data_IF_100248119353
#
_entry.id   IF_100248119353
#
_cell.length_a   1.000
_cell.length_b   1.000
_cell.length_c   1.000
_cell.angle_alpha   90.00
_cell.angle_beta   90.00
_cell.angle_gamma   90.00
#
_symmetry.space_group_name_H-M   'P 1'
#
loop_
_entity.id
_entity.type
_entity.pdbx_description
1 polymer ?
#
# COMPACT_ATOMS: atom_id res chain seq x y z
N UNK A 1 -64.56 -47.83 60.70
CA UNK A 1 -63.74 -48.06 59.19
C UNK A 1 -63.99 -48.41 57.96
N UNK A 2 -64.65 -47.62 56.75
CA UNK A 2 -64.30 -47.84 55.49
C UNK A 2 -64.73 -46.55 54.62
N UNK A 3 -64.34 -45.17 55.21
CA UNK A 3 -64.69 -43.83 54.63
C UNK A 3 -63.33 -43.54 54.50
N UNK A 4 -62.50 -43.63 55.00
CA UNK A 4 -61.25 -43.16 55.08
C UNK A 4 -59.74 -43.93 54.10
N UNK A 5 -60.36 -45.03 53.54
CA UNK A 5 -59.40 -46.16 52.65
C UNK A 5 -60.09 -44.96 51.06
N UNK A 6 -61.19 -44.85 51.23
CA UNK A 6 -61.80 -44.05 49.55
C UNK A 6 -61.25 -42.41 49.60
N UNK A 7 -61.53 -41.57 50.83
CA UNK A 7 -60.57 -40.49 50.85
C UNK A 7 -58.81 -40.18 50.35
N UNK A 8 -58.11 -41.57 50.94
CA UNK A 8 -56.50 -41.40 50.64
C UNK A 8 -56.62 -42.16 49.11
N UNK A 9 -57.30 -42.51 48.80
CA UNK A 9 -57.25 -42.98 46.93
C UNK A 9 -57.46 -41.85 46.46
N UNK A 10 -59.15 -41.05 46.53
CA UNK A 10 -58.77 -39.95 45.94
C UNK A 10 -57.47 -38.55 46.25
N UNK A 11 -57.26 -38.58 47.19
CA UNK A 11 -55.96 -37.78 47.32
C UNK A 11 -55.38 -38.37 46.24
N UNK A 12 -54.78 -39.55 46.61
CA UNK A 12 -53.85 -39.71 45.92
C UNK A 12 -53.69 -39.81 43.92
N UNK A 13 -55.02 -40.02 43.53
CA UNK A 13 -55.57 -39.87 42.23
C UNK A 13 -55.62 -38.25 41.75
N UNK A 14 -55.82 -37.40 42.77
CA UNK A 14 -55.78 -36.03 42.60
C UNK A 14 -54.16 -35.31 42.56
N UNK A 15 -53.09 -36.03 43.04
CA UNK A 15 -51.84 -35.66 42.91
C UNK A 15 -51.56 -36.24 42.09
N UNK A 16 -51.82 -37.26 41.49
CA UNK A 16 -51.63 -38.03 40.39
C UNK A 16 -51.56 -37.42 38.75
N UNK A 17 -53.31 -36.71 38.89
CA UNK A 17 -54.10 -35.36 38.47
C UNK A 17 -52.62 -34.24 38.02
N UNK A 18 -52.57 -33.94 39.32
CA UNK A 18 -51.94 -32.38 39.75
C UNK A 18 -50.59 -33.31 39.31
N UNK A 19 -49.82 -34.06 39.56
CA UNK A 19 -48.69 -34.46 38.32
C UNK A 19 -48.82 -34.58 36.86
N UNK A 20 -49.77 -35.11 36.31
CA UNK A 20 -49.86 -35.30 34.88
C UNK A 20 -50.26 -33.70 34.26
N UNK A 21 -50.84 -32.85 35.03
CA UNK A 21 -50.87 -31.72 34.61
C UNK A 21 -49.92 -30.60 34.39
N UNK A 22 -48.98 -31.33 35.79
CA UNK A 22 -47.81 -30.42 35.85
C UNK A 22 -46.64 -30.98 34.42
N UNK A 23 -46.71 -32.10 34.12
CA UNK A 23 -45.93 -32.86 32.99
C UNK A 23 -46.69 -32.55 31.98
N UNK A 24 -47.86 -31.80 31.77
CA UNK A 24 -48.25 -31.02 30.70
C UNK A 24 -48.09 -29.71 30.48
N UNK A 25 -47.49 -28.92 31.74
CA UNK A 25 -47.92 -27.48 31.13
C UNK A 25 -46.03 -27.33 30.69
N UNK A 26 -45.86 -27.57 29.37
CA UNK A 26 -44.39 -27.38 29.04
C UNK A 26 -44.30 -25.29 29.28
N UNK A 27 -43.19 -25.08 29.67
CA UNK A 27 -43.30 -23.54 30.26
C UNK A 27 -42.83 -23.71 28.53
N UNK A 28 -43.63 -23.00 28.15
CA UNK A 28 -43.29 -22.11 26.79
C UNK A 28 -42.44 -21.15 26.57
N UNK A 29 -40.69 -21.51 27.03
CA UNK A 29 -39.49 -21.02 26.82
C UNK A 29 -39.88 -20.34 25.10
N UNK A 30 -40.33 -19.46 25.09
CA UNK A 30 -40.34 -18.90 23.69
C UNK A 30 -39.07 -18.18 23.63
N UNK A 31 -38.13 -19.02 22.84
CA UNK A 31 -36.92 -18.07 22.84
C UNK A 31 -36.98 -18.10 21.06
N UNK A 32 -37.28 -17.02 20.93
CA UNK A 32 -37.44 -16.62 19.40
C UNK A 32 -35.51 -16.36 19.34
N UNK A 33 -34.88 -16.83 18.40
CA UNK A 33 -33.39 -16.53 18.35
C UNK A 33 -33.61 -16.55 16.45
N UNK A 34 -33.56 -14.95 16.58
CA UNK A 34 -32.99 -14.89 15.01
C UNK A 34 -31.99 -14.59 15.10
N UNK A 35 -30.39 -15.66 14.03
CA UNK A 35 -29.03 -15.18 13.94
C UNK A 35 -29.00 -14.62 12.93
N UNK A 36 -28.75 -13.55 12.68
CA UNK A 36 -27.79 -12.77 11.47
C UNK A 36 -26.37 -13.69 11.30
N UNK A 37 -26.02 -14.00 10.63
CA UNK A 37 -24.41 -14.74 10.08
C UNK A 37 -24.41 -14.10 9.01
N UNK A 38 -23.07 -14.20 8.36
CA UNK A 38 -22.47 -13.81 6.98
C UNK A 38 -22.38 -12.47 6.67
N UNK A 39 -22.71 -11.45 7.80
CA UNK A 39 -22.48 -9.96 7.30
C UNK A 39 -21.52 -9.69 6.80
N UNK A 40 -21.18 -9.57 5.47
CA UNK A 40 -19.55 -9.26 5.33
C UNK A 40 -19.88 -7.60 4.75
N UNK A 41 -18.47 -6.83 5.29
CA UNK A 41 -18.23 -5.35 4.60
C UNK A 41 -16.86 -6.08 4.37
N UNK A 42 -16.68 -5.88 3.17
CA UNK A 42 -15.82 -5.61 2.08
C UNK A 42 -14.58 -4.66 1.65
N UNK A 43 -14.02 -3.86 1.77
CA UNK A 43 -13.57 -2.78 1.04
C UNK A 43 -13.28 -3.00 -0.50
N UNK A 44 -13.55 -2.58 -1.73
CA UNK A 44 -13.32 -2.27 -3.00
C UNK A 44 -11.83 -2.25 -3.32
N UNK A 45 -11.31 -2.78 -4.22
CA UNK A 45 -9.81 -2.55 -5.06
C UNK A 45 -9.66 -2.19 -6.20
N UNK A 46 -8.77 -1.02 -6.59
CA UNK A 46 -8.40 -0.95 -7.37
C UNK A 46 -7.31 -1.64 -8.02
N UNK A 47 -7.56 -2.66 -9.26
CA UNK A 47 -6.61 -3.11 -10.05
C UNK A 47 -6.75 -3.05 -11.54
N UNK A 48 -5.94 -3.17 -12.29
CA UNK A 48 -5.35 -2.85 -13.55
C UNK A 48 -4.32 -3.55 -14.34
N UNK A 49 -5.00 -3.99 -15.46
CA UNK A 49 -3.73 -5.07 -16.07
C UNK A 49 -3.47 -4.06 -17.63
N UNK A 50 -2.42 -4.35 -18.23
CA UNK A 50 -2.19 -3.91 -19.43
C UNK A 50 -1.60 -5.39 -20.69
N UNK A 51 -2.84 -5.10 -21.32
CA UNK A 51 -2.58 -6.61 -22.20
C UNK A 51 -2.23 -5.54 -23.38
N UNK A 52 -1.75 -6.75 -24.35
CA UNK A 52 -1.58 -6.81 -25.66
C UNK A 52 -1.99 -7.83 -26.81
N UNK A 53 -2.20 -7.65 -27.74
CA UNK A 53 -2.47 -8.48 -28.36
C UNK A 53 -0.86 -8.88 -29.26
N UNK A 54 -0.43 -10.04 -29.18
CA UNK A 54 1.19 -10.07 -29.90
C UNK A 54 0.95 -10.52 -31.32
N UNK A 55 -0.26 -11.41 -31.41
CA UNK A 55 -0.25 -12.17 -32.35
C UNK A 55 -1.49 -12.08 -33.89
N UNK A 56 -2.17 -10.05 -33.05
CA UNK A 56 -3.10 -9.64 -34.04
C UNK A 56 -4.67 -10.85 -34.25
N UNK A 57 -5.03 -11.44 -33.55
CA UNK A 57 -5.93 -12.76 -33.50
C UNK A 57 -6.83 -12.42 -32.62
N UNK A 58 -6.74 -11.78 -32.10
CA UNK A 58 -8.00 -11.11 -31.03
C UNK A 58 -7.28 -11.98 -29.08
N UNK A 59 -6.47 -12.48 -29.43
CA UNK A 59 -6.20 -13.07 -27.80
C UNK A 59 -5.11 -11.79 -27.52
N UNK A 60 -5.53 -10.84 -26.45
CA UNK A 60 -4.67 -10.10 -25.53
C UNK A 60 -4.41 -10.58 -24.34
N UNK A 61 -2.83 -10.57 -23.94
CA UNK A 61 -2.09 -11.01 -22.86
C UNK A 61 -1.57 -9.76 -22.30
N UNK A 62 -1.33 -10.54 -21.01
CA UNK A 62 -1.00 -9.12 -19.61
C UNK A 62 0.68 -9.06 -20.15
N UNK A 63 1.13 -7.55 -20.65
CA UNK A 63 2.61 -7.35 -20.86
C UNK A 63 2.95 -6.53 -19.63
N UNK A 64 2.02 -6.65 -18.47
CA UNK A 64 2.51 -5.80 -16.68
C UNK A 64 4.05 -6.55 -16.44
N UNK A 65 4.69 -5.41 -15.94
CA UNK A 65 6.50 -5.98 -15.70
C UNK A 65 7.05 -7.11 -16.60
N UNK A 66 6.55 -6.66 -17.77
CA UNK A 66 7.10 -7.27 -18.85
C UNK A 66 8.22 -6.24 -19.19
N UNK A 67 9.54 -7.10 -20.18
CA UNK A 67 10.69 -5.87 -20.92
C UNK A 67 10.53 -6.07 -22.12
N UNK A 68 10.36 -5.19 -22.92
CA UNK A 68 10.74 -5.46 -24.26
C UNK A 68 8.81 -6.19 -24.67
N UNK A 69 8.49 -5.96 -24.77
CA UNK A 69 6.95 -6.37 -24.74
C UNK A 69 6.38 -5.49 -26.12
N UNK A 70 6.10 -4.44 -26.34
CA UNK A 70 5.64 -3.97 -26.79
C UNK A 70 6.60 -3.55 -28.45
N UNK A 71 7.64 -3.13 -28.43
CA UNK A 71 8.72 -2.71 -29.35
C UNK A 71 10.21 -3.82 -28.92
N UNK A 72 10.11 -5.09 -29.79
CA UNK A 72 11.04 -5.58 -29.46
C UNK A 72 11.97 -6.38 -30.88
N UNK A 73 13.00 -6.98 -30.88
CA UNK A 73 13.64 -8.42 -31.82
C UNK A 73 12.95 -9.43 -31.65
N UNK A 74 13.28 -9.36 -30.25
CA UNK A 74 12.13 -10.62 -29.76
C UNK A 74 10.46 -11.10 -29.97
N UNK A 75 9.99 -9.88 -30.06
CA UNK A 75 8.82 -9.56 -30.92
C UNK A 75 8.13 -9.46 -32.21
N UNK A 76 9.15 -9.72 -32.68
CA UNK A 76 9.65 -9.51 -34.69
C UNK A 76 9.41 -8.42 -34.88
N UNK A 77 9.22 -6.82 -34.11
CA UNK A 77 9.02 -5.59 -33.98
C UNK A 77 10.13 -4.76 -33.71
N UNK A 78 9.86 -3.58 -34.08
CA UNK A 78 11.08 -2.30 -33.63
C UNK A 78 12.39 -2.49 -34.00
N UNK A 79 12.59 -3.26 -34.93
CA UNK A 79 14.43 -3.62 -35.56
C UNK A 79 14.04 -2.82 -36.83
N UNK A 80 15.63 -2.67 -37.04
CA UNK A 80 15.90 -2.21 -38.42
C UNK A 80 14.64 -0.95 -39.03
N UNK A 81 14.92 -0.12 -38.30
CA UNK A 81 14.22 1.01 -38.62
C UNK A 81 14.16 2.15 -40.13
N UNK A 82 13.32 1.92 -40.81
CA UNK A 82 13.86 2.23 -42.19
C UNK A 82 12.88 3.62 -42.60
N UNK A 83 13.09 4.88 -43.30
CA UNK A 83 12.30 5.86 -44.17
C UNK A 83 11.10 4.59 -44.62
N UNK A 84 9.59 5.39 -44.66
CA UNK A 84 8.69 4.97 -44.61
C UNK A 84 8.28 3.49 -44.08
N UNK A 85 8.85 3.08 -42.89
CA UNK A 85 8.48 1.62 -42.01
C UNK A 85 7.57 2.41 -40.58
N UNK A 86 6.32 1.74 -40.95
CA UNK A 86 5.24 1.83 -39.82
C UNK A 86 5.07 0.66 -39.13
N UNK A 87 5.05 1.00 -37.86
CA UNK A 87 4.76 -0.64 -36.87
C UNK A 87 4.00 -0.07 -36.02
N UNK A 88 2.56 -1.64 -35.80
CA UNK A 88 1.04 -1.25 -34.99
C UNK A 88 1.47 -2.25 -33.88
N UNK A 89 1.14 -1.73 -32.77
CA UNK A 89 0.66 -2.93 -31.98
C UNK A 89 -0.41 -2.37 -31.21
N UNK A 90 -1.51 -3.53 -30.46
CA UNK A 90 -2.67 -3.38 -30.35
C UNK A 90 -2.69 -3.58 -28.64
N UNK A 91 -3.03 -2.90 -28.02
CA UNK A 91 -3.33 -2.81 -26.59
C UNK A 91 -4.66 -2.59 -26.13
N UNK A 92 -4.75 -3.65 -24.69
CA UNK A 92 -5.94 -3.07 -24.33
C UNK A 92 -5.59 -2.61 -22.62
N UNK A 93 -6.57 -1.88 -22.09
CA UNK A 93 -6.26 -1.52 -20.05
C UNK A 93 -8.10 -2.40 -19.64
N UNK A 94 -7.57 -3.45 -19.08
CA UNK A 94 -8.59 -3.85 -18.33
C UNK A 94 -9.09 -3.57 -16.80
N UNK A 95 -9.94 -3.55 -16.39
CA UNK A 95 -10.22 -3.26 -14.89
C UNK A 95 -10.55 -4.72 -14.52
N UNK A 96 -9.33 -5.15 -13.66
CA UNK A 96 -9.44 -6.18 -12.90
C UNK A 96 -9.95 -6.00 -11.60
N UNK A 97 -10.06 -5.22 -10.73
CA UNK A 97 -10.78 -4.50 -9.68
C UNK A 97 -11.90 -5.00 -9.59
N UNK A 98 -12.82 -4.15 -8.69
CA UNK A 98 -13.94 -4.29 -7.87
C UNK A 98 -14.88 -2.57 -8.11
N UNK A 99 -13.34 -1.42 -8.71
CA UNK A 99 -14.06 -0.21 -8.19
C UNK A 99 -14.08 0.57 -9.85
N UNK A 100 -14.84 1.10 -9.99
CA UNK A 100 -14.98 2.39 -11.61
C UNK A 100 -13.45 2.73 -11.49
N UNK A 101 -12.94 2.94 -12.61
CA UNK A 101 -11.27 3.59 -13.05
C UNK A 101 -11.61 4.53 -14.07
N UNK A 102 -10.42 5.41 -14.02
CA UNK A 102 -9.63 6.47 -14.80
C UNK A 102 -8.68 6.06 -15.13
N UNK A 103 -7.83 6.14 -16.03
CA UNK A 103 -6.32 5.93 -16.69
C UNK A 103 -5.83 6.75 -17.33
N UNK A 104 -4.63 6.72 -17.44
CA UNK A 104 -4.10 7.32 -18.46
C UNK A 104 -2.94 6.17 -19.12
N UNK A 105 -2.41 6.21 -20.02
CA UNK A 105 -1.43 5.23 -20.84
C UNK A 105 -0.29 6.73 -21.02
N UNK A 106 0.46 6.76 -20.25
CA UNK A 106 1.83 7.37 -20.50
C UNK A 106 3.09 6.26 -21.64
N UNK A 107 3.75 7.30 -22.32
CA UNK A 107 4.37 7.29 -22.80
C UNK A 107 6.11 7.77 -22.21
N UNK A 108 6.80 6.86 -21.88
CA UNK A 108 8.24 7.60 -21.73
C UNK A 108 9.45 6.98 -22.56
N UNK A 109 9.80 8.50 -23.26
CA UNK A 109 10.69 7.78 -24.57
C UNK A 109 11.74 8.50 -24.44
N UNK A 110 12.87 7.97 -24.81
CA UNK A 110 14.60 8.24 -24.58
C UNK A 110 14.88 7.86 -25.90
N UNK A 111 15.86 9.10 -26.29
CA UNK A 111 16.08 8.81 -27.43
C UNK A 111 17.56 8.51 -27.43
N UNK A 112 18.30 7.08 -28.11
CA UNK A 112 19.51 6.91 -28.51
C UNK A 112 20.87 7.66 -28.78
N UNK A 113 21.92 7.15 -29.08
CA UNK A 113 23.50 7.95 -28.98
C UNK A 113 23.83 6.72 -30.43
N UNK A 114 23.43 6.77 -31.36
CA UNK A 114 22.51 7.92 -32.45
C UNK A 114 21.46 7.62 -32.11
N UNK A 115 20.63 8.85 -32.01
CA UNK A 115 19.17 8.84 -32.31
C UNK A 115 17.55 8.59 -33.14
N UNK A 116 16.52 8.54 -32.76
CA UNK A 116 15.74 8.35 -33.71
C UNK A 116 14.82 9.59 -34.05
N UNK A 117 15.02 10.69 -32.75
CA UNK A 117 13.69 11.62 -32.32
C UNK A 117 14.08 12.75 -33.58
N UNK A 118 12.97 13.01 -34.01
CA UNK A 118 12.82 13.80 -35.25
C UNK A 118 12.47 13.22 -36.21
N UNK A 119 12.71 11.86 -36.40
CA UNK A 119 12.50 11.03 -38.08
C UNK A 119 10.77 10.27 -37.49
N UNK A 120 10.71 10.10 -36.16
CA UNK A 120 9.52 9.48 -36.09
C UNK A 120 7.74 10.17 -35.69
N UNK A 121 6.71 9.65 -35.84
CA UNK A 121 5.61 10.09 -35.93
C UNK A 121 4.75 9.25 -35.23
N UNK A 122 3.52 9.57 -34.58
CA UNK A 122 2.65 8.19 -33.60
C UNK A 122 1.48 8.56 -34.23
N UNK A 123 0.30 7.59 -33.99
CA UNK A 123 -0.81 7.78 -34.02
C UNK A 123 -1.23 6.64 -33.22
N UNK A 124 -2.37 7.74 -32.41
CA UNK A 124 -3.01 6.39 -31.40
C UNK A 124 -4.35 6.90 -31.93
N UNK A 125 -4.82 5.49 -31.60
CA UNK A 125 -6.13 5.07 -32.66
C UNK A 125 -7.19 4.48 -30.76
N UNK A 126 -8.32 5.01 -30.33
CA UNK A 126 -8.92 5.03 -29.43
C UNK A 126 -9.97 4.00 -29.96
N UNK A 127 -10.16 3.03 -28.85
CA UNK A 127 -11.57 1.91 -29.19
C UNK A 127 -11.41 0.91 -30.31
N UNK A 128 -9.44 0.87 -30.91
CA UNK A 128 -9.30 -0.31 -32.11
C UNK A 128 -8.83 -1.32 -31.61
N UNK A 129 -9.12 -2.34 -32.50
CA UNK A 129 -8.54 -3.61 -32.21
C UNK A 129 -7.65 -3.92 -33.66
N UNK A 130 -6.75 -4.78 -33.86
CA UNK A 130 -6.45 -5.01 -35.18
C UNK A 130 -7.47 -5.23 -36.58
N UNK A 131 -8.54 -6.12 -36.10
CA UNK A 131 -9.45 -6.21 -36.87
C UNK A 131 -9.98 -4.58 -37.13
N UNK A 132 -9.91 -3.76 -36.76
CA UNK A 132 -11.13 -2.13 -36.88
C UNK A 132 -9.47 -1.82 -37.92
N UNK A 133 -8.50 -1.61 -37.89
CA UNK A 133 -7.37 -1.05 -38.46
C UNK A 133 -7.31 -1.62 -39.74
N UNK A 134 -8.10 -1.50 -40.85
CA UNK A 134 -7.72 -1.07 -42.25
C UNK A 134 -7.48 0.05 -42.72
N UNK A 135 -6.04 0.29 -42.32
CA UNK A 135 -5.25 1.38 -43.38
C UNK A 135 -4.05 0.85 -43.83
N UNK A 136 -3.58 0.80 -45.22
CA UNK A 136 -2.71 0.56 -45.85
C UNK A 136 -1.81 1.31 -46.01
N UNK A 137 -1.81 2.78 -45.97
CA UNK A 137 -0.83 4.04 -45.32
C UNK A 137 -1.03 4.64 -43.84
N UNK A 138 0.25 5.33 -44.19
CA UNK A 138 0.76 6.68 -42.54
C UNK A 138 -0.76 7.34 -42.90
N UNK A 139 -1.05 8.14 -44.52
CA UNK A 139 -2.10 8.91 -44.26
C UNK A 139 -3.39 8.36 -44.44
N UNK A 140 -3.85 7.24 -44.46
CA UNK A 140 -4.94 7.01 -43.82
C UNK A 140 -4.97 6.30 -42.98
N UNK A 141 -3.77 6.09 -41.76
CA UNK A 141 -4.09 5.37 -40.25
C UNK A 141 -4.05 7.19 -39.66
N UNK A 142 -3.72 8.45 -39.90
CA UNK A 142 -3.85 9.59 -39.32
C UNK A 142 -5.14 10.07 -39.59
N UNK A 143 -5.84 9.92 -40.96
CA UNK A 143 -6.84 10.05 -41.36
C UNK A 143 -8.43 9.45 -40.68
N UNK A 144 -8.23 8.57 -39.87
CA UNK A 144 -9.05 7.24 -39.33
C UNK A 144 -9.77 8.24 -37.89
N UNK A 145 -10.89 8.05 -37.66
CA UNK A 145 -11.62 8.55 -36.70
C UNK A 145 -11.45 8.32 -35.63
N UNK A 146 -11.31 9.52 -34.43
CA UNK A 146 -10.39 9.95 -32.99
C UNK A 146 -9.19 9.56 -33.27
N UNK A 147 -8.62 9.41 -34.27
CA UNK A 147 -6.88 9.62 -34.52
C UNK A 147 -6.08 10.51 -33.57
N UNK A 148 -5.25 10.38 -32.83
CA UNK A 148 -4.26 11.42 -32.21
C UNK A 148 -3.13 11.36 -32.78
N UNK A 149 -2.58 12.14 -33.80
CA UNK A 149 -1.25 11.93 -34.03
C UNK A 149 -0.52 12.87 -34.02
N UNK A 150 1.03 12.60 -33.94
CA UNK A 150 1.95 13.78 -33.46
C UNK A 150 3.17 13.05 -33.97
N UNK A 151 4.20 14.04 -33.52
CA UNK A 151 5.67 13.69 -33.69
C UNK A 151 5.94 13.07 -32.79
N UNK A 152 7.10 12.25 -32.60
CA UNK A 152 7.95 11.65 -31.64
C UNK A 152 8.62 12.77 -30.34
N UNK A 153 8.57 12.43 -29.14
CA UNK A 153 9.46 13.30 -28.76
C UNK A 153 10.31 13.01 -27.37
N UNK A 154 10.93 13.67 -26.93
CA UNK A 154 11.80 12.75 -25.94
C UNK A 154 10.94 13.29 -24.52
N UNK A 155 10.82 12.36 -23.43
CA UNK A 155 10.58 12.70 -22.23
C UNK A 155 9.23 11.59 -22.32
N UNK A 156 8.10 12.20 -21.16
CA UNK A 156 7.00 11.32 -20.85
C UNK A 156 5.92 12.65 -21.55
N UNK A 157 4.79 11.16 -22.18
CA UNK A 157 3.77 12.20 -22.96
C UNK A 157 2.54 11.09 -22.87
N UNK A 158 1.42 11.75 -22.78
CA UNK A 158 -0.44 10.83 -22.85
C UNK A 158 -0.21 10.60 -24.06
N UNK A 159 -0.83 9.59 -24.28
CA UNK A 159 -0.87 8.70 -25.49
C UNK A 159 -2.37 8.30 -25.46
N UNK A 160 -2.97 8.10 -24.51
CA UNK A 160 -4.50 7.82 -23.79
C UNK A 160 -5.01 8.65 -22.64
N UNK A 161 -4.94 9.90 -22.96
CA UNK A 161 -5.70 11.06 -21.86
C UNK A 161 -7.13 10.00 -21.45
N UNK A 162 -7.51 10.02 -20.26
CA UNK A 162 -8.79 9.78 -19.84
C UNK A 162 -9.29 8.80 -19.74
N UNK A 163 -9.01 7.70 -19.94
CA UNK A 163 -10.19 6.33 -20.42
C UNK A 163 -10.60 6.45 -19.12
N UNK A 164 -11.97 5.60 -19.02
CA UNK A 164 -12.62 5.42 -18.67
C UNK A 164 -13.51 3.99 -18.04
N UNK A 165 -12.92 3.21 -17.13
CA UNK A 165 -13.86 1.81 -17.01
C UNK A 165 -14.70 1.51 -15.88
N UNK A 166 -15.99 1.96 -16.32
CA UNK A 166 -16.84 2.53 -14.90
C UNK A 166 -18.39 1.52 -15.05
N UNK A 167 -18.55 0.41 -16.34
CA UNK A 167 -19.30 -0.62 -16.40
C UNK A 167 -19.42 -1.58 -15.14
N UNK A 168 -18.82 -1.19 -14.36
CA UNK A 168 -18.65 -2.14 -13.44
C UNK A 168 -19.57 -1.94 -12.21
N UNK A 169 -20.01 -0.76 -11.87
CA UNK A 169 -21.58 -0.29 -11.31
C UNK A 169 -22.96 -0.83 -11.78
N UNK A 170 -22.25 -1.28 -13.34
CA UNK A 170 -23.55 -1.93 -13.94
C UNK A 170 -23.59 -3.42 -13.52
N UNK A 171 -22.62 -3.82 -13.05
CA UNK A 171 -22.30 -5.42 -13.02
C UNK A 171 -21.28 -5.91 -14.00
N UNK A 172 -20.61 -5.26 -14.84
CA UNK A 172 -19.93 -5.41 -16.25
C UNK A 172 -18.49 -6.14 -15.17
N UNK A 173 -17.71 -7.46 -15.70
CA UNK A 173 -16.68 -7.93 -15.22
C UNK A 173 -15.70 -8.08 -15.77
N UNK A 174 -14.49 -7.48 -15.30
CA UNK A 174 -13.53 -7.21 -16.63
C UNK A 174 -13.69 -6.22 -17.79
N UNK A 175 -14.29 -5.19 -17.66
CA UNK A 175 -14.10 -4.49 -18.47
C UNK A 175 -12.96 -3.68 -19.03
N UNK A 176 -12.84 -3.61 -20.42
CA UNK A 176 -11.84 -3.66 -21.41
C UNK A 176 -11.86 -2.33 -22.27
N UNK A 177 -11.24 -2.00 -22.41
CA UNK A 177 -11.03 -0.66 -23.44
C UNK A 177 -9.60 -1.11 -24.45
N UNK A 178 -9.76 -0.77 -25.55
CA UNK A 178 -8.53 -1.27 -26.86
C UNK A 178 -7.55 -0.04 -27.02
N UNK A 179 -6.48 0.03 -27.42
CA UNK A 179 -6.21 1.13 -28.55
C UNK A 179 -5.20 0.20 -29.68
N UNK A 180 -5.28 0.77 -30.86
CA UNK A 180 -3.81 0.57 -31.77
C UNK A 180 -3.11 1.76 -31.68
N UNK A 181 -1.81 1.53 -31.13
CA UNK A 181 -0.38 2.84 -31.60
C UNK A 181 0.18 1.87 -32.40
N UNK A 182 0.71 3.37 -33.15
CA UNK A 182 1.32 3.11 -34.85
C UNK A 182 2.44 4.28 -34.31
N UNK A 183 3.52 3.33 -35.00
CA UNK A 183 4.93 4.04 -35.21
C UNK A 183 5.14 4.67 -36.86
N UNK A 184 5.98 5.78 -37.03
CA UNK A 184 6.24 5.76 -38.51
C UNK A 184 7.51 6.51 -38.79
N UNK A 185 8.02 6.26 -39.05
CA UNK A 185 9.62 6.65 -39.34
C UNK A 185 9.14 7.45 -40.96
N UNK A 186 9.51 8.95 -41.00
CA UNK A 186 9.31 9.56 -42.28
C UNK A 186 9.86 9.37 -43.25
N UNK A 187 9.16 9.25 -44.81
CA UNK A 187 9.76 9.16 -45.52
C UNK A 187 11.24 9.93 -46.01
N UNK A 188 11.24 11.30 -45.59
CA UNK A 188 12.58 12.11 -45.81
C UNK A 188 13.36 12.17 -44.83
N UNK A 189 13.59 10.71 -43.83
CA UNK A 189 14.48 10.89 -42.55
C UNK A 189 16.00 10.71 -43.48
N UNK A 190 16.71 11.27 -42.73
CA UNK A 190 18.19 11.26 -43.71
C UNK A 190 19.17 9.99 -43.15
N UNK A 191 20.26 10.13 -43.92
CA UNK A 191 21.35 9.39 -43.28
C UNK A 191 22.21 9.56 -42.01
N UNK A 192 21.45 10.87 -41.23
CA UNK A 192 21.60 10.97 -40.02
C UNK A 192 21.16 9.90 -38.76
N UNK A 193 20.44 9.38 -39.01
CA UNK A 193 19.39 8.86 -37.88
C UNK A 193 20.01 6.91 -38.62
N UNK A 194 20.72 6.71 -39.52
CA UNK A 194 21.24 5.56 -39.81
C UNK A 194 22.09 5.26 -38.08
N UNK A 195 21.26 3.22 -38.19
CA UNK A 195 21.84 2.96 -36.49
C UNK A 195 21.17 3.65 -35.46
N UNK A 196 20.00 4.43 -35.58
CA UNK A 196 19.65 5.16 -34.44
C UNK A 196 18.84 4.35 -34.22
N UNK A 197 18.72 4.94 -32.58
CA UNK A 197 17.99 3.87 -31.73
C UNK A 197 16.48 4.49 -30.88
N UNK A 198 15.95 4.60 -30.44
CA UNK A 198 15.16 5.03 -29.37
C UNK A 198 14.16 4.23 -28.54
N UNK A 199 14.07 4.45 -27.51
CA UNK A 199 13.02 3.09 -26.40
C UNK A 199 12.07 4.13 -26.39
N UNK A 200 10.63 3.06 -25.70
CA UNK A 200 9.83 3.76 -26.01
C UNK A 200 8.90 2.96 -25.09
N UNK A 201 8.56 3.19 -23.66
CA UNK A 201 8.70 2.34 -22.56
C UNK A 201 6.55 2.98 -22.34
N UNK A 202 5.84 2.31 -21.78
CA UNK A 202 4.69 2.37 -21.10
C UNK A 202 4.49 2.37 -19.90
N UNK A 203 3.96 3.19 -19.63
CA UNK A 203 3.11 3.02 -17.93
C UNK A 203 1.54 3.48 -17.92
N UNK A 204 0.63 2.83 -16.99
CA UNK A 204 -0.58 3.10 -17.10
C UNK A 204 -0.39 3.36 -15.50
N UNK A 205 -1.14 4.61 -15.11
CA UNK A 205 -1.34 4.83 -14.09
C UNK A 205 -3.26 4.92 -14.33
N UNK A 206 -3.94 4.78 -12.79
CA UNK A 206 -5.49 4.46 -12.69
C UNK A 206 -5.22 5.09 -11.30
N UNK A 207 -6.87 5.56 -11.56
CA UNK A 207 -7.33 6.18 -10.16
C UNK A 207 -8.60 5.78 -10.16
N UNK A 208 -9.19 6.12 -8.60
CA UNK A 208 -11.10 5.89 -8.89
C UNK A 208 -11.81 7.05 -10.17
N UNK A 209 -12.99 6.38 -10.49
CA UNK A 209 -13.98 7.40 -11.34
C UNK A 209 -15.37 7.56 -10.26
N UNK A 210 -15.85 8.97 -10.31
CA UNK A 210 -16.43 9.50 -10.15
C UNK A 210 -18.18 8.61 -10.23
N UNK A 211 -18.58 6.85 -10.47
CA UNK A 211 -19.15 6.19 -10.53
C UNK A 211 -19.75 5.31 -9.63
N UNK A 212 -19.44 5.26 -8.35
CA UNK A 212 -19.97 4.82 -7.47
C UNK A 212 -20.95 5.85 -6.59
N UNK A 213 -21.58 5.12 -5.59
CA UNK A 213 -22.57 6.13 -4.81
C UNK A 213 -22.45 5.34 -3.09
N UNK A 214 -21.82 6.37 -2.32
CA UNK A 214 -21.90 6.12 -0.84
C UNK A 214 -22.95 5.56 0.13
N UNK A 215 -22.85 5.30 0.86
CA UNK A 215 -24.12 4.76 1.46
C UNK A 215 -25.24 5.84 1.70
N UNK A 216 -24.95 6.75 1.33
CA UNK A 216 -25.87 8.30 1.66
C UNK A 216 -26.38 8.76 0.07
N UNK A 217 -25.88 8.17 -0.97
CA UNK A 217 -26.07 8.68 -2.75
C UNK A 217 -25.35 9.51 -2.75
N UNK A 218 -24.47 9.82 -2.24
CA UNK A 218 -23.22 11.05 -2.94
C UNK A 218 -21.95 9.82 -3.91
N UNK A 219 -22.05 10.92 -4.84
CA UNK A 219 -20.99 10.24 -5.93
C UNK A 219 -19.73 10.89 -6.52
N UNK A 220 -19.56 12.05 -5.32
CA UNK A 220 -18.62 13.02 -5.68
C UNK A 220 -17.46 12.96 -4.90
N UNK A 221 -17.20 11.74 -3.86
CA UNK A 221 -16.13 11.83 -2.67
C UNK A 221 -14.82 11.33 -4.01
N UNK A 222 -14.90 10.75 -5.23
CA UNK A 222 -13.62 10.46 -5.54
C UNK A 222 -13.31 11.57 -6.41
N UNK A 223 -14.01 12.80 -6.91
CA UNK A 223 -13.81 14.14 -7.48
C UNK A 223 -12.24 14.09 -7.80
N UNK A 224 -11.41 14.36 -6.32
CA UNK A 224 -10.36 15.12 -5.91
C UNK A 224 -9.11 14.35 -5.97
N UNK A 225 -9.65 12.51 -6.32
CA UNK A 225 -8.69 11.50 -7.02
C UNK A 225 -7.83 11.73 -7.44
N UNK A 226 -6.27 12.02 -7.58
CA UNK A 226 -5.00 12.44 -7.97
C UNK A 226 -4.56 10.76 -8.57
N UNK A 227 -4.17 10.70 -10.02
CA UNK A 227 -2.96 9.69 -10.29
C UNK A 227 -1.89 10.01 -10.07
N UNK A 228 -1.79 8.07 -9.60
CA UNK A 228 -0.20 8.21 -8.42
C UNK A 228 0.70 8.84 -9.48
N UNK A 229 2.02 9.53 -8.99
CA UNK A 229 3.28 10.36 -9.36
C UNK A 229 4.13 9.13 -8.75
N UNK A 230 5.58 9.09 -10.14
CA UNK A 230 6.42 8.67 -9.60
C UNK A 230 7.28 9.91 -9.39
N UNK A 231 8.12 10.02 -8.69
CA UNK A 231 9.11 11.71 -8.50
C UNK A 231 10.50 11.45 -8.23
N UNK A 232 11.27 11.59 -8.93
CA UNK A 232 13.33 11.44 -8.24
C UNK A 232 13.44 12.65 -7.62
N UNK A 233 13.97 12.46 -6.27
CA UNK A 233 14.27 13.78 -5.57
C UNK A 233 15.35 13.42 -5.04
N UNK A 234 16.43 14.43 -4.75
CA UNK A 234 17.74 15.23 -4.74
C UNK A 234 18.20 15.87 -3.71
N UNK A 235 16.92 16.45 -2.94
CA UNK A 235 17.21 17.98 -2.56
C UNK A 235 16.06 17.91 -1.24
N UNK A 236 16.04 18.64 0.02
CA UNK A 236 14.99 18.71 1.03
C UNK A 236 14.13 19.36 0.88
N UNK A 237 13.93 20.64 -0.56
CA UNK A 237 12.92 21.23 -1.17
C UNK A 237 11.91 20.44 -2.03
N UNK A 238 12.24 19.73 -2.57
CA UNK A 238 11.52 18.66 -3.69
C UNK A 238 10.92 17.69 -2.69
N UNK A 239 12.00 17.20 -1.89
CA UNK A 239 11.56 16.21 -0.79
C UNK A 239 9.98 16.67 -0.33
N UNK A 240 10.02 17.76 0.05
CA UNK A 240 9.04 18.41 1.03
C UNK A 240 8.00 18.79 0.19
N UNK A 241 7.56 18.82 -0.92
CA UNK A 241 6.94 19.15 -2.31
C UNK A 241 5.81 17.56 -2.40
N UNK A 242 6.31 16.35 -2.87
CA UNK A 242 6.43 15.42 -3.02
C UNK A 242 5.89 14.58 -1.61
N UNK A 243 6.41 15.04 0.00
CA UNK A 243 5.87 14.27 0.79
C UNK A 243 4.53 14.65 1.21
N UNK A 244 4.01 16.22 0.50
CA UNK A 244 3.14 16.55 1.10
C UNK A 244 1.83 17.34 -0.45
N UNK A 245 1.39 15.79 -1.01
CA UNK A 245 0.62 16.05 -2.08
C UNK A 245 -0.81 14.65 -1.56
N UNK A 246 -1.42 15.25 -0.67
CA UNK A 246 -2.45 14.67 -0.67
C UNK A 246 -3.56 14.49 -1.51
N UNK A 247 -4.03 12.92 -1.28
CA UNK A 247 -5.08 12.50 -2.44
C UNK A 247 -4.38 12.13 -3.76
N UNK A 248 -2.93 12.36 -3.35
CA UNK A 248 -2.11 11.19 -4.50
C UNK A 248 -1.08 10.59 -4.43
N UNK A 249 -1.37 9.09 -4.10
CA UNK A 249 -0.71 8.54 -3.90
C UNK A 249 0.98 8.57 -4.83
N UNK A 250 1.83 8.59 -4.19
CA UNK A 250 2.83 9.05 -4.47
C UNK A 250 4.58 8.54 -4.02
N UNK A 251 5.32 7.53 -4.92
CA UNK A 251 6.44 7.29 -5.18
C UNK A 251 7.70 8.44 -5.29
N UNK A 252 8.19 8.20 -4.21
CA UNK A 252 9.61 9.00 -3.98
C UNK A 252 10.67 8.16 -3.96
N UNK A 253 11.34 8.42 -5.05
CA UNK A 253 12.93 7.91 -5.46
C UNK A 253 14.01 8.61 -4.90
N UNK A 254 14.45 8.84 -3.58
CA UNK A 254 15.64 9.18 -3.30
C UNK A 254 16.77 9.16 -3.76
N UNK A 255 17.28 9.61 -4.87
CA UNK A 255 18.61 9.53 -5.98
C UNK A 255 19.92 9.56 -5.29
N UNK A 256 20.21 10.40 -4.16
CA UNK A 256 21.29 10.73 -3.17
C UNK A 256 20.65 10.87 -1.59
N UNK A 257 21.87 10.91 -0.62
CA UNK A 257 21.46 11.20 0.17
C UNK A 257 21.96 12.49 0.65
N UNK A 258 20.54 13.60 1.59
CA UNK A 258 19.91 14.51 1.84
C UNK A 258 20.48 14.96 2.95
N UNK A 259 21.84 15.85 2.77
CA UNK A 259 22.74 15.97 3.84
C UNK A 259 22.16 17.57 5.14
N UNK A 260 21.44 18.55 4.14
CA UNK A 260 20.53 19.57 5.05
C UNK A 260 19.39 19.70 5.04
N UNK A 261 19.53 18.11 5.77
CA UNK A 261 17.02 18.23 5.80
C UNK A 261 17.41 18.69 7.04
N UNK A 262 15.78 18.81 7.46
CA UNK A 262 15.39 19.45 8.58
C UNK A 262 14.14 18.13 8.92
N UNK A 263 13.28 18.49 10.49
CA UNK A 263 12.31 17.40 10.78
C UNK A 263 11.31 17.62 9.59
N UNK A 264 10.64 16.48 9.17
CA UNK A 264 9.93 16.39 7.87
C UNK A 264 8.63 15.73 8.11
N UNK A 265 7.43 16.67 7.68
CA UNK A 265 6.05 16.21 7.60
C UNK A 265 5.85 15.87 6.80
N UNK A 266 4.80 14.46 6.73
CA UNK A 266 4.06 14.16 5.62
C UNK A 266 2.27 14.07 5.65
N UNK A 267 2.19 14.45 5.04
CA UNK A 267 0.45 15.02 4.72
C UNK A 267 0.00 13.80 3.49
N UNK A 268 0.57 13.55 2.51
CA UNK A 268 0.23 12.77 1.38
C UNK A 268 0.39 11.20 1.68
N UNK A 269 0.09 10.08 0.82
CA UNK A 269 -0.04 8.65 1.05
C UNK A 269 1.41 8.38 0.07
N UNK A 270 2.58 7.95 0.78
CA UNK A 270 3.74 7.94 0.06
C UNK A 270 4.45 6.44 0.35
N UNK A 271 5.35 6.25 -0.59
CA UNK A 271 6.13 5.45 -0.47
C UNK A 271 7.55 6.01 -0.60
N UNK A 272 8.30 5.93 0.37
CA UNK A 272 9.87 6.53 -0.02
C UNK A 272 10.70 5.31 0.15
N UNK A 273 11.24 5.76 -1.16
CA UNK A 273 12.55 4.79 -1.59
C UNK A 273 13.92 5.27 -1.30
N UNK A 274 14.22 4.80 -0.23
CA UNK A 274 15.70 5.42 0.30
C UNK A 274 17.25 4.32 -0.30
N UNK A 275 17.04 3.01 -0.62
CA UNK A 275 18.15 2.49 -0.35
C UNK A 275 19.21 2.78 0.23
N UNK A 276 20.16 2.44 -0.12
CA UNK A 276 21.32 2.91 1.27
C UNK A 276 21.50 4.90 1.31
N UNK A 277 20.53 5.46 0.77
CA UNK A 277 20.80 6.86 0.97
C UNK A 277 20.01 7.49 2.31
N UNK A 278 20.59 8.65 2.95
CA UNK A 278 19.85 8.90 4.11
C UNK A 278 19.69 10.80 3.73
N UNK A 279 19.08 10.63 4.73
CA UNK A 279 18.38 11.91 5.40
C UNK A 279 18.81 12.42 6.49
N UNK A 280 19.55 13.28 6.76
CA UNK A 280 20.90 14.10 7.80
C UNK A 280 19.98 15.60 7.93
N UNK A 281 20.59 15.87 9.04
CA UNK A 281 20.61 17.58 9.25
C UNK A 281 21.83 18.04 9.83
N UNK A 282 22.68 17.69 8.71
CA UNK A 282 24.25 17.91 9.01
C UNK A 282 25.52 16.90 9.48
N UNK A 283 24.81 15.89 9.41
CA UNK A 283 25.54 14.38 10.22
C UNK A 283 24.94 13.25 10.11
N UNK A 284 25.62 12.16 9.62
CA UNK A 284 25.21 11.01 9.30
C UNK A 284 24.40 10.32 10.40
N UNK A 285 25.04 10.79 12.02
CA UNK A 285 24.31 10.46 13.38
C UNK A 285 23.19 11.49 13.92
N UNK A 286 23.19 12.25 12.73
CA UNK A 286 21.97 13.08 13.27
C UNK A 286 20.76 12.81 12.31
N UNK A 287 19.95 11.68 12.51
CA UNK A 287 19.07 11.62 11.07
C UNK A 287 18.09 13.17 11.53
N UNK A 288 16.91 13.39 10.22
CA UNK A 288 15.87 13.89 10.03
C UNK A 288 14.88 13.35 10.40
N UNK A 289 14.10 14.04 11.32
CA UNK A 289 12.93 13.45 12.11
C UNK A 289 11.58 13.33 10.96
N UNK A 290 11.08 12.46 10.57
CA UNK A 290 9.72 12.11 10.21
C UNK A 290 9.04 12.04 10.84
N UNK A 291 7.35 13.00 10.82
CA UNK A 291 6.51 12.97 11.45
C UNK A 291 5.56 12.69 10.46
N UNK A 292 4.30 11.69 10.05
CA UNK A 292 3.19 11.14 9.54
C UNK A 292 2.05 11.59 10.47
N UNK A 293 0.94 12.67 9.66
CA UNK A 293 0.25 13.85 10.31
C UNK A 293 -1.31 12.62 10.36
N UNK A 294 -2.13 13.37 10.64
CA UNK A 294 -3.39 12.53 10.78
C UNK A 294 -4.09 12.03 9.36
N UNK A 295 -4.73 11.16 9.65
CA UNK A 295 -5.08 10.72 8.12
C UNK A 295 -4.10 10.53 6.65
N UNK A 296 -2.87 10.85 6.88
CA UNK A 296 -1.87 10.72 6.10
C UNK A 296 -1.12 8.91 6.02
N UNK A 297 -0.26 8.52 5.00
CA UNK A 297 0.33 7.01 5.35
C UNK A 297 1.60 7.04 4.57
N UNK A 298 2.92 6.98 5.14
CA UNK A 298 3.76 6.75 4.80
C UNK A 298 4.40 5.60 4.77
N UNK A 299 4.99 4.51 3.70
CA UNK A 299 5.99 3.33 3.50
C UNK A 299 7.22 3.87 3.06
N UNK A 300 8.39 2.89 4.08
CA UNK A 300 9.74 3.65 3.92
C UNK A 300 10.18 2.33 3.73
N UNK A 301 10.92 2.60 2.19
CA UNK A 301 11.63 1.18 1.79
C UNK A 301 13.06 1.40 1.92
N UNK A 302 14.13 1.29 2.75
CA UNK A 302 15.65 1.20 3.14
C UNK A 302 16.33 0.56 3.05
N UNK A 303 17.78 0.28 3.30
CA UNK A 303 18.63 -0.67 3.37
C UNK A 303 19.07 -0.21 4.66
N UNK A 304 19.69 -1.10 5.53
CA UNK A 304 20.33 -0.84 6.90
C UNK A 304 21.71 -0.09 7.02
N UNK A 305 21.84 1.04 6.63
CA UNK A 305 23.81 1.53 6.75
C UNK A 305 23.93 0.72 8.10
N UNK A 306 25.56 0.61 7.75
CA UNK A 306 26.39 -0.22 8.60
C UNK A 306 27.03 1.52 9.92
N UNK A 307 27.18 0.95 11.45
CA UNK A 307 27.18 1.74 12.06
C UNK A 307 26.84 3.02 12.31
N UNK A 308 27.14 4.08 12.79
CA UNK A 308 26.37 5.20 13.17
C UNK A 308 26.05 6.17 11.91
N UNK A 309 25.53 5.26 11.32
CA UNK A 309 24.83 6.27 9.70
C UNK A 309 23.47 5.71 9.44
N UNK A 310 22.57 7.02 9.87
CA UNK A 310 21.35 6.82 10.14
C UNK A 310 20.86 7.30 8.84
N UNK A 311 19.54 6.46 8.49
CA UNK A 311 18.41 6.41 7.45
C UNK A 311 17.70 7.88 7.64
N UNK A 312 17.59 7.98 8.61
CA UNK A 312 16.30 8.73 9.30
C UNK A 312 16.86 9.14 10.82
N UNK A 313 15.96 10.37 11.00
CA UNK A 313 16.01 10.50 12.85
C UNK A 313 14.94 10.00 13.33
N UNK A 314 13.82 10.56 14.39
CA UNK A 314 12.84 10.05 14.84
C UNK A 314 11.52 9.87 14.24
N UNK A 315 11.01 8.61 14.07
CA UNK A 315 9.69 7.95 13.23
C UNK A 315 8.52 8.58 13.93
N UNK A 316 7.55 9.41 13.71
CA UNK A 316 6.51 9.63 14.24
C UNK A 316 5.21 9.36 13.40
N UNK A 317 4.27 8.77 13.91
CA UNK A 317 2.53 8.76 13.35
C UNK A 317 2.02 9.45 14.95
N UNK A 318 1.04 10.02 13.85
CA UNK A 318 0.36 11.34 14.78
C UNK A 318 -1.32 10.87 14.19
N UNK A 319 -2.01 10.06 14.56
CA UNK A 319 -3.07 9.66 13.78
C UNK A 319 -2.74 9.27 12.29
N UNK A 320 -1.71 9.06 11.85
CA UNK A 320 -1.39 8.91 10.48
C UNK A 320 -1.34 7.12 10.33
N UNK A 321 -0.54 6.67 9.36
CA UNK A 321 0.17 5.28 9.02
C UNK A 321 1.50 5.35 9.07
N UNK A 322 2.17 4.61 9.42
CA UNK A 322 3.54 4.62 8.94
C UNK A 322 4.01 2.90 8.95
N UNK A 323 4.52 2.36 7.69
CA UNK A 323 5.29 1.78 7.59
C UNK A 323 6.77 1.34 7.10
N UNK A 324 7.41 0.36 7.97
CA UNK A 324 9.26 0.78 7.85
C UNK A 324 9.47 -0.70 7.41
N UNK A 325 10.00 -0.57 5.89
CA UNK A 325 10.68 -1.97 5.45
C UNK A 325 12.18 -1.46 5.67
N UNK A 326 12.73 -1.64 6.79
CA UNK A 326 14.27 -1.63 6.67
C UNK A 326 14.98 -0.54 7.01
N UNK A 327 16.73 -0.17 6.63
CA UNK A 327 16.63 1.53 7.39
C UNK A 327 17.44 1.10 8.58
N UNK A 328 18.25 2.04 8.98
CA UNK A 328 19.03 2.69 10.32
C UNK A 328 19.13 3.95 10.81
N UNK A 329 18.21 3.54 12.36
CA UNK A 329 17.68 4.66 12.90
C UNK A 329 18.31 4.69 14.29
N UNK A 330 18.36 5.93 14.63
CA UNK A 330 19.34 6.68 16.21
C UNK A 330 18.72 7.63 16.51
N UNK A 331 18.09 7.79 17.72
CA UNK A 331 17.93 9.07 18.70
C UNK A 331 18.53 8.91 19.74
N UNK A 332 18.93 10.43 20.56
CA UNK A 332 19.78 10.36 21.81
C UNK A 332 18.93 11.72 22.83
N UNK A 333 18.12 11.07 23.54
CA UNK A 333 17.45 12.00 23.83
C UNK A 333 16.87 11.47 25.42
N UNK A 334 16.50 12.03 26.18
CA UNK A 334 15.91 11.90 27.65
C UNK A 334 14.51 11.60 27.22
N UNK A 335 14.24 10.61 27.58
CA UNK A 335 12.71 10.16 27.60
C UNK A 335 12.25 9.81 25.99
N UNK A 336 13.37 10.15 25.06
CA UNK A 336 12.86 10.07 23.60
C UNK A 336 12.35 8.84 23.42
N UNK A 337 12.10 8.61 22.15
CA UNK A 337 11.26 7.27 21.41
C UNK A 337 11.81 7.65 19.90
N UNK A 338 12.78 6.56 19.58
CA UNK A 338 13.02 6.81 18.19
C UNK A 338 11.60 6.23 17.21
N UNK A 339 10.55 4.73 17.54
CA UNK A 339 9.67 5.30 17.08
C UNK A 339 8.89 5.69 17.82
N UNK A 340 7.65 6.38 17.79
CA UNK A 340 6.64 7.31 18.33
C UNK A 340 4.97 7.06 17.51
N UNK A 341 4.13 6.02 18.49
CA UNK A 341 2.89 6.32 17.40
C UNK A 341 1.83 7.37 18.94
N UNK A 342 1.19 7.61 18.14
CA UNK A 342 0.12 8.54 18.92
C UNK A 342 -1.49 9.09 18.01
N UNK A 343 -2.27 9.05 18.87
CA UNK A 343 -3.06 9.49 18.62
C UNK A 343 -4.18 8.45 17.73
N UNK A 344 -4.52 7.25 18.00
CA UNK A 344 -4.97 6.50 17.19
C UNK A 344 -3.98 5.85 16.17
N UNK A 345 -2.55 6.67 15.98
CA UNK A 345 -2.28 5.84 14.45
C UNK A 345 -1.66 4.48 14.62
N UNK A 346 -1.52 3.64 13.30
CA UNK A 346 -0.96 2.62 13.02
C UNK A 346 0.17 2.86 12.57
N UNK A 347 1.63 1.66 13.39
CA UNK A 347 3.20 1.41 12.80
C UNK A 347 3.33 -0.13 12.52
N UNK A 348 3.75 -0.19 11.35
CA UNK A 348 3.92 -1.38 10.88
C UNK A 348 5.60 -1.29 10.71
N UNK A 349 6.43 -2.19 11.67
CA UNK A 349 7.97 -2.19 11.69
C UNK A 349 8.21 -3.78 11.10
N UNK A 350 8.78 -3.86 9.92
CA UNK A 350 8.45 -4.70 8.86
C UNK A 350 10.22 -5.64 9.52
N UNK A 351 11.03 -4.45 9.40
CA UNK A 351 12.57 -4.62 9.29
C UNK A 351 13.36 -3.12 9.65
N UNK A 352 14.73 -3.22 9.71
CA UNK A 352 15.30 -2.41 10.25
C UNK A 352 16.42 -2.53 11.78
N UNK A 353 16.96 -0.92 12.11
CA UNK A 353 17.58 -0.80 13.11
C UNK A 353 16.98 0.55 14.07
N UNK A 354 16.40 -0.05 15.49
CA UNK A 354 15.68 0.97 16.12
C UNK A 354 16.51 0.83 17.23
N UNK A 355 16.96 2.23 17.45
CA UNK A 355 18.38 2.17 18.68
C UNK A 355 18.11 3.95 19.45
N UNK A 356 18.16 3.68 20.72
CA UNK A 356 18.06 4.97 21.60
C UNK A 356 19.16 5.05 22.33
N UNK A 357 19.68 6.23 22.41
CA UNK A 357 21.21 5.88 23.50
C UNK A 357 20.57 7.01 25.10
N UNK A 358 19.35 7.53 25.00
CA UNK A 358 19.42 8.69 26.27
C UNK A 358 17.96 8.01 27.43
N UNK A 359 18.76 8.79 28.38
CA UNK A 359 18.55 7.97 30.02
C UNK A 359 16.32 7.98 29.73
N UNK A 360 16.36 6.87 30.21
CA UNK A 360 14.90 6.71 29.95
C UNK A 360 14.25 6.71 28.35
N UNK A 361 14.89 6.63 27.75
CA UNK A 361 14.83 6.33 26.42
C UNK A 361 14.12 5.35 25.55
N UNK A 362 13.46 5.06 24.40
CA UNK A 362 13.11 4.04 24.03
C UNK A 362 13.08 3.90 22.24
N UNK A 363 13.71 2.38 22.58
CA UNK A 363 13.75 2.25 20.80
C UNK A 363 11.77 2.59 20.46
N UNK A 364 11.05 2.03 20.76
CA UNK A 364 9.52 1.64 20.55
C UNK A 364 8.58 2.82 21.53
N UNK A 365 7.57 3.25 21.08
CA UNK A 365 6.63 3.82 22.28
C UNK A 365 5.40 4.15 21.54
N UNK A 366 4.48 3.49 22.39
CA UNK A 366 3.20 3.52 21.51
C UNK A 366 2.04 4.52 22.69
N UNK A 367 1.63 5.11 22.71
CA UNK A 367 0.70 5.75 23.25
C UNK A 367 -1.11 5.86 23.16
N UNK A 368 -1.34 6.53 23.68
CA UNK A 368 -3.02 6.16 24.10
C UNK A 368 -3.69 6.03 22.95
N UNK A 369 -4.69 4.91 22.62
CA UNK A 369 -5.37 4.35 21.33
C UNK A 369 -4.36 4.06 19.99
N UNK A 370 -3.31 4.08 19.72
CA UNK A 370 -2.06 4.00 18.84
C UNK A 370 -2.15 2.50 18.97
N UNK A 371 -1.58 1.15 18.01
CA UNK A 371 -1.57 0.30 17.64
C UNK A 371 0.20 0.45 16.77
N UNK A 372 1.04 -0.19 17.45
CA UNK A 372 2.51 -0.39 16.76
C UNK A 372 2.77 -2.67 16.81
N UNK A 373 2.55 -2.33 15.39
CA UNK A 373 3.17 -4.29 15.04
C UNK A 373 4.38 -4.26 14.13
N UNK A 374 5.32 -5.40 15.67
CA UNK A 374 6.53 -5.75 15.00
C UNK A 374 6.87 -6.75 14.74
N UNK A 375 7.18 -6.98 13.40
CA UNK A 375 7.68 -8.41 12.66
C UNK A 375 8.66 -8.41 12.12
N UNK A 376 9.70 -7.73 12.61
CA UNK A 376 10.98 -7.62 12.51
C UNK A 376 11.74 -6.81 12.78
N UNK A 377 13.16 -6.89 12.74
CA UNK A 377 14.36 -5.49 12.90
C UNK A 377 15.14 -6.04 14.41
N UNK A 378 15.93 -4.76 14.31
CA UNK A 378 16.56 -4.90 15.84
C UNK A 378 16.27 -3.83 16.72
N UNK A 379 16.12 -4.16 17.74
CA UNK A 379 16.04 -2.70 19.03
C UNK A 379 17.00 -2.72 20.05
N UNK A 380 17.44 -1.53 20.07
CA UNK A 380 18.65 -1.66 21.36
C UNK A 380 18.41 -0.01 22.15
N UNK A 381 18.52 0.17 23.20
CA UNK A 381 18.37 0.71 24.17
C UNK A 381 19.51 0.77 25.08
N UNK A 382 20.51 1.90 24.98
CA UNK A 382 21.78 1.96 26.09
C UNK A 382 21.97 3.11 27.31
N UNK A 383 20.81 4.02 27.06
CA UNK A 383 20.38 4.94 28.13
C UNK A 383 20.17 4.05 29.32
N UNK A 384 20.61 4.71 30.63
CA UNK A 384 19.92 4.37 31.79
C UNK A 384 18.58 4.32 32.37
N UNK A 385 17.71 3.59 32.80
CA UNK A 385 16.58 3.27 33.00
C UNK A 385 15.60 3.50 31.99
N UNK A 386 16.34 2.85 30.68
CA UNK A 386 15.79 2.99 29.37
C UNK A 386 15.24 1.71 29.03
N UNK A 387 13.90 1.35 28.12
CA UNK A 387 12.97 0.56 28.10
C UNK A 387 13.17 0.46 26.59
N UNK A 388 13.20 -0.85 25.63
CA UNK A 388 12.90 -0.74 24.42
C UNK A 388 11.65 -0.80 23.95
N UNK A 389 11.22 -1.40 24.20
CA UNK A 389 9.22 -1.09 24.33
C UNK A 389 8.96 -0.95 24.88
N UNK A 390 8.09 0.16 24.72
CA UNK A 390 6.88 0.38 25.69
C UNK A 390 6.02 1.57 25.19
N UNK A 391 4.89 0.72 26.12
CA UNK A 391 3.25 0.35 25.63
C UNK A 391 2.77 1.64 27.05
N UNK A 392 2.26 2.74 26.76
CA UNK A 392 1.53 4.04 27.55
C UNK A 392 0.30 4.32 26.98
N UNK A 393 -0.34 3.68 27.49
CA UNK A 393 -1.82 3.72 26.92
C UNK A 393 -2.22 3.03 25.35
N UNK A 394 -1.15 3.12 25.02
CA UNK A 394 -1.41 2.53 23.37
C UNK A 394 -0.91 0.82 23.57
N UNK A 395 -1.18 0.45 22.17
CA UNK A 395 -0.83 -0.92 22.38
C UNK A 395 0.55 -1.72 20.97
N UNK A 396 1.19 -2.46 21.66
CA UNK A 396 2.28 -3.15 21.01
C UNK A 396 2.35 -4.26 20.25
N UNK A 397 2.33 -4.97 19.34
CA UNK A 397 2.00 -6.27 19.09
C UNK A 397 3.36 -6.94 18.48
N UNK A 398 4.01 -7.46 18.72
CA UNK A 398 5.26 -8.43 19.00
C UNK A 398 5.57 -9.26 17.76
N UNK A 399 5.25 -9.68 16.89
CA UNK A 399 5.36 -10.90 16.22
C UNK A 399 6.41 -11.79 15.89
N UNK A 400 7.89 -10.44 15.96
CA UNK A 400 9.20 -11.14 15.55
C UNK A 400 10.12 -10.31 15.81
N UNK A 401 10.84 -10.52 16.89
CA UNK A 401 12.39 -8.74 16.80
C UNK A 401 13.36 -9.77 17.60
N UNK A 402 14.95 -8.66 17.11
CA UNK A 402 15.76 -9.27 17.59
C UNK A 402 16.12 -8.02 18.97
N UNK A 403 16.64 -8.34 20.37
CA UNK A 403 17.06 -7.34 21.21
C UNK A 403 18.69 -7.47 20.93
N UNK A 404 19.35 -6.51 20.57
CA UNK A 404 21.31 -6.39 21.09
C UNK A 404 20.82 -5.85 22.45
N UNK A 405 21.77 -4.96 22.33
CA UNK A 405 21.64 -4.35 23.56
C UNK A 405 20.68 -3.07 24.12
N UNK A 406 20.61 -3.91 25.70
CA UNK A 406 19.52 -3.32 26.19
C UNK A 406 20.12 -3.18 28.07
N UNK A 407 20.30 -1.73 28.16
CA UNK A 407 20.71 -1.23 29.03
C UNK A 407 20.39 -1.31 30.59
N UNK A 408 18.33 -1.52 30.21
CA UNK A 408 17.59 -1.32 31.11
C UNK A 408 16.64 -2.41 30.63
N UNK A 409 15.01 -2.56 30.37
CA UNK A 409 14.27 -3.62 30.28
C UNK A 409 13.76 -4.00 28.64
N UNK A 410 13.38 -4.95 28.54
CA UNK A 410 12.86 -5.08 27.11
C UNK A 410 11.55 -4.39 26.87
N UNK A 411 10.61 -4.48 28.11
CA UNK A 411 8.88 -4.34 28.26
C UNK A 411 9.02 -3.68 29.12
N UNK A 412 8.11 -2.36 29.10
CA UNK A 412 7.50 -1.78 29.63
C UNK A 412 5.77 -1.41 29.73
N UNK A 413 4.74 -1.41 30.21
CA UNK A 413 3.28 -0.74 30.07
C UNK A 413 3.52 0.60 31.31
N UNK A 414 2.19 1.41 30.67
CA UNK A 414 2.27 2.32 31.63
C UNK A 414 0.75 2.72 31.00
N UNK A 415 -0.39 3.21 32.08
CA UNK A 415 -1.50 4.04 31.96
C UNK A 415 -2.44 3.07 31.00
N UNK A 416 -2.41 1.92 31.05
CA UNK A 416 -3.46 0.90 30.49
C UNK A 416 -3.30 0.62 29.44
N UNK A 417 -1.46 0.93 29.00
CA UNK A 417 -1.30 0.19 27.59
C UNK A 417 -0.90 -1.43 27.85
N UNK A 418 -0.51 -1.92 26.50
CA UNK A 418 -1.12 -3.22 26.54
C UNK A 418 0.30 -4.05 25.50
N UNK A 419 1.34 -5.37 25.98
CA UNK A 419 2.08 -5.60 24.99
C UNK A 419 1.70 -6.54 24.53
N UNK A 420 1.25 -7.59 23.45
CA UNK A 420 1.27 -8.74 22.86
C UNK A 420 2.14 -9.19 22.43
N UNK A 421 2.80 -10.46 23.09
CA UNK A 421 4.24 -10.98 22.46
C UNK A 421 3.84 -12.03 22.27
N UNK A 422 4.13 -12.12 20.72
CA UNK A 422 3.71 -13.73 19.96
C UNK A 422 4.50 -15.12 20.78
N UNK A 423 4.06 -15.97 20.93
CA UNK A 423 4.60 -17.06 21.85
C UNK A 423 5.53 -18.33 20.40
N UNK A 424 5.45 -17.77 18.84
CA UNK A 424 6.08 -18.41 18.20
C UNK A 424 7.58 -17.66 18.47
N UNK A 425 7.47 -16.38 18.58
CA UNK A 425 8.63 -15.79 18.61
C UNK A 425 9.24 -15.68 20.04
N UNK A 426 8.75 -15.96 21.36
CA UNK A 426 9.31 -16.03 22.63
C UNK A 426 8.15 -17.36 23.66
N UNK A 427 8.55 -18.52 22.60
CA UNK A 427 7.37 -19.84 23.30
C UNK A 427 7.94 -19.84 24.95
N UNK A 428 8.71 -19.23 25.81
CA UNK A 428 8.45 -18.93 27.05
C UNK A 428 8.02 -17.46 27.60
N UNK A 429 7.99 -17.96 28.77
CA UNK A 429 7.35 -16.59 29.28
C UNK A 429 8.34 -15.15 29.39
N UNK A 430 8.13 -13.98 29.06
CA UNK A 430 8.93 -12.94 28.74
C UNK A 430 9.61 -12.47 30.52
N UNK A 431 10.81 -12.43 30.38
CA UNK A 431 11.15 -12.32 31.74
C UNK A 431 11.80 -10.42 31.81
N UNK A 432 12.35 -10.06 31.08
CA UNK A 432 12.67 -8.47 30.76
C UNK A 432 11.92 -7.43 31.21
N UNK A 433 11.00 -7.52 32.05
CA UNK A 433 9.66 -6.61 32.44
C UNK A 433 9.77 -6.13 33.11
N UNK A 434 9.46 -4.63 32.91
CA UNK A 434 9.69 -3.19 34.45
C UNK A 434 8.60 -3.81 35.34
N UNK A 435 8.96 -3.17 36.75
CA UNK A 435 8.63 -3.34 38.28
C UNK A 435 7.28 -2.89 37.62
N UNK A 436 6.05 -3.76 38.13
CA UNK A 436 4.94 -3.33 38.68
C UNK A 436 4.05 -4.00 37.14
N UNK A 437 4.93 -4.04 36.41
CA UNK A 437 4.27 -5.37 35.11
C UNK A 437 3.64 -6.69 34.81
N UNK A 438 2.88 -7.05 34.69
CA UNK A 438 2.60 -9.04 35.16
C UNK A 438 2.91 -9.01 34.13
N UNK A 439 3.09 -10.27 33.32
CA UNK A 439 2.95 -11.11 32.09
C UNK A 439 2.10 -12.62 32.45
N UNK A 440 1.08 -12.45 31.62
CA UNK A 440 -0.24 -13.59 31.51
C UNK A 440 0.08 -14.34 29.80
N UNK A 441 -0.75 -15.37 30.21
CA UNK A 441 -1.16 -15.95 28.37
C UNK A 441 -2.79 -15.33 28.59
N UNK A 442 -2.71 -15.20 27.49
CA UNK A 442 -4.33 -14.43 26.76
C UNK A 442 -4.67 -15.35 26.12
N UNK A 443 -4.06 -16.52 25.77
CA UNK A 443 -5.04 -17.60 25.33
C UNK A 443 -4.86 -17.52 23.67
N UNK A 444 -4.73 -16.75 23.15
CA UNK A 444 -4.57 -16.85 21.68
C UNK A 444 -3.36 -16.87 20.69
N UNK A 445 -2.27 -17.63 21.46
CA UNK A 445 -1.09 -17.29 20.68
C UNK A 445 0.51 -16.23 21.54
N UNK A 446 -0.27 -15.45 22.35
CA UNK A 446 0.57 -14.73 22.92
C UNK A 446 0.39 -14.24 24.07
N UNK A 447 2.02 -13.82 24.81
CA UNK A 447 1.49 -13.29 26.22
C UNK A 447 1.34 -12.25 25.95
N UNK A 448 0.24 -11.63 27.30
CA UNK A 448 0.25 -10.48 27.17
C UNK A 448 0.98 -9.82 28.71
N UNK A 449 1.28 -8.33 28.29
CA UNK A 449 2.18 -7.45 29.13
C UNK A 449 1.27 -6.29 29.41
N UNK A 450 1.02 -6.89 30.85
CA UNK A 450 -0.26 -5.54 31.27
C UNK A 450 0.65 -4.80 33.22
N UNK A 451 -0.51 -3.77 33.26
CA UNK A 451 -0.16 -3.31 34.76
C UNK A 451 -0.99 -4.40 35.80
N UNK A 452 -0.20 -4.55 36.99
CA UNK A 452 -0.23 -5.56 37.89
C UNK A 452 -1.78 -5.62 37.92
#
# INVERSE_FOLDING_TARGET
MKTTKKSLIACGLSVLVCCALLVGTTFAWFTDSVTNKGNRIEAGNLKVDLLMDKTEDGNYTSIANGTGDIFSEEAGNGINWEPGKTEIVYLAVQNKGSLAINYNLLLDIIDGDPGLIGSLEYAVLDGKKAADVDANSWEELKAMEGAQVGDIQAGQTVAAPNGTLDEIVNGEENETDYFALAIHMKEDAGNEYQNGSITIDMTLIAKQATAEQDGFGNSDYDENAGYPASVDVADIDSLEDALNNPGVPTEINVTQSITDGKNLTVTGDVTLNLGNNTLNRGSTIVGAGITVEDGASMTINAVANSGLVYTAGALTADGGTLTVNGGNYGVSGSGDAQVTAKNASEIYLNSGNFSCSGYQGHAVMATSGSTITISGGSYSVSGADSTALYADGGTIVVDNCKFSAINGKRYAVANGGQILVSKTFSPDKPTSVAAGNVVTDNGDGYWLIAEN
#
